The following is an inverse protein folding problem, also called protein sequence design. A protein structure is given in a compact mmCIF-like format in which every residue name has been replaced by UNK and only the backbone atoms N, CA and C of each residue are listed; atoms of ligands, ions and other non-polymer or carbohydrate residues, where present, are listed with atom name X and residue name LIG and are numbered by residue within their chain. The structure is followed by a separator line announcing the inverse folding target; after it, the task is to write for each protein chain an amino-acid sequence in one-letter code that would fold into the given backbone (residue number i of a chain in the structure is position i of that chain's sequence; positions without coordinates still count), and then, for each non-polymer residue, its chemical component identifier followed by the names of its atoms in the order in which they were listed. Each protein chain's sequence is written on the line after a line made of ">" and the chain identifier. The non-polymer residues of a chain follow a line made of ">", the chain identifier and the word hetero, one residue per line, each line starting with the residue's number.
data_IF_274424366348
#
_entry.id   IF_274424366348
#
_cell.length_a   1.000
_cell.length_b   1.000
_cell.length_c   1.000
_cell.angle_alpha   90.00
_cell.angle_beta   90.00
_cell.angle_gamma   90.00
#
_symmetry.space_group_name_H-M   'P 1'
#
loop_
_entity.id
_entity.type
_entity.pdbx_description
1 polymer ?
#
# COMPACT_ATOMS: atom_id res chain seq x y z
N UNK A 1 -28.12 -5.54 12.71
CA UNK A 1 -27.52 -5.79 12.92
C UNK A 1 -27.73 -7.06 11.75
N UNK A 2 -26.91 -7.37 10.93
CA UNK A 2 -27.21 -8.44 9.87
C UNK A 2 -26.91 -9.77 10.47
N UNK A 3 -27.47 -11.25 10.17
CA UNK A 3 -27.55 -12.17 10.73
C UNK A 3 -26.95 -13.19 9.51
N UNK A 4 -26.05 -13.88 9.75
CA UNK A 4 -25.25 -14.95 9.14
C UNK A 4 -26.23 -15.69 7.87
N UNK A 5 -27.55 -15.76 8.06
CA UNK A 5 -28.58 -16.42 7.09
C UNK A 5 -29.33 -15.55 6.24
N UNK A 6 -29.46 -14.07 7.07
CA UNK A 6 -29.63 -12.56 5.75
C UNK A 6 -28.43 -12.80 4.63
N UNK A 7 -27.20 -12.84 5.09
CA UNK A 7 -26.19 -13.15 4.21
C UNK A 7 -25.81 -14.15 3.26
N UNK A 8 -26.21 -15.27 4.03
CA UNK A 8 -26.69 -16.62 3.02
C UNK A 8 -27.21 -16.39 1.67
N UNK A 9 -28.78 -15.95 2.29
CA UNK A 9 -30.07 -16.01 1.24
C UNK A 9 -29.66 -14.69 0.19
N UNK A 10 -28.69 -13.59 0.23
CA UNK A 10 -28.18 -12.68 -0.66
C UNK A 10 -27.18 -12.90 -1.60
N UNK A 11 -26.36 -13.81 -1.02
CA UNK A 11 -25.30 -14.46 -1.99
C UNK A 11 -25.73 -15.62 -2.22
N UNK A 12 -26.69 -16.34 -2.22
CA UNK A 12 -27.31 -17.29 -3.15
C UNK A 12 -27.51 -17.07 -4.61
N UNK A 13 -27.78 -15.91 -5.05
CA UNK A 13 -28.14 -15.67 -6.35
C UNK A 13 -26.86 -14.66 -6.71
N UNK A 14 -25.67 -14.32 -5.93
CA UNK A 14 -24.35 -14.12 -6.51
C UNK A 14 -23.14 -15.11 -7.47
N UNK A 15 -22.87 -14.66 -8.32
CA UNK A 15 -22.21 -15.80 -9.10
C UNK A 15 -21.04 -15.49 -8.71
N UNK A 16 -20.69 -17.40 -8.52
CA UNK A 16 -19.18 -17.52 -8.20
C UNK A 16 -18.28 -16.67 -7.86
N UNK A 17 -17.76 -16.64 -9.26
CA UNK A 17 -16.82 -15.09 -9.23
C UNK A 17 -16.90 -13.74 -8.46
N UNK A 18 -17.61 -13.63 -8.85
CA UNK A 18 -17.86 -12.13 -8.28
C UNK A 18 -17.85 -12.22 -6.28
N UNK A 19 -18.38 -13.77 -5.75
CA UNK A 19 -18.41 -14.36 -4.24
C UNK A 19 -16.66 -14.23 -4.21
N UNK A 20 -15.62 -15.01 -5.00
CA UNK A 20 -14.05 -15.12 -4.66
C UNK A 20 -13.78 -13.56 -4.87
N UNK A 21 -13.87 -12.80 -5.49
CA UNK A 21 -13.48 -11.20 -5.77
C UNK A 21 -13.97 -10.93 -4.26
N UNK A 22 -15.02 -10.46 -4.12
CA UNK A 22 -15.47 -10.31 -2.83
C UNK A 22 -14.61 -10.43 -1.43
N UNK A 23 -14.36 -11.93 -1.68
CA UNK A 23 -13.28 -12.58 0.09
C UNK A 23 -11.85 -12.05 -0.14
N UNK A 24 -11.15 -12.04 -1.96
CA UNK A 24 -9.91 -11.35 -2.05
C UNK A 24 -9.85 -10.12 -1.54
N UNK A 25 -10.84 -9.38 -1.91
CA UNK A 25 -10.95 -7.63 -2.12
C UNK A 25 -11.07 -6.84 -1.02
N UNK A 26 -12.28 -7.40 0.03
CA UNK A 26 -12.66 -6.59 0.99
C UNK A 26 -12.32 -7.35 2.53
N UNK A 27 -12.64 -5.62 3.26
CA UNK A 27 -12.95 -6.26 4.75
C UNK A 27 -14.10 -6.74 4.80
N UNK A 28 -14.20 -8.02 4.86
CA UNK A 28 -15.79 -7.92 5.43
C UNK A 28 -15.82 -8.33 6.83
N UNK A 29 -17.39 -8.74 7.36
CA UNK A 29 -17.11 -8.82 8.70
C UNK A 29 -17.20 -10.53 8.64
N UNK A 30 -16.88 -10.66 10.11
CA UNK A 30 -16.53 -12.46 10.18
C UNK A 30 -17.88 -13.43 9.65
N UNK A 31 -19.36 -12.77 9.94
CA UNK A 31 -20.52 -13.51 10.02
C UNK A 31 -20.81 -13.33 7.92
N UNK A 32 -20.08 -12.66 7.35
CA UNK A 32 -20.30 -12.09 5.99
C UNK A 32 -19.40 -13.18 5.21
N UNK A 33 -18.19 -13.42 5.56
CA UNK A 33 -17.05 -14.37 5.40
C UNK A 33 -17.69 -15.61 5.77
N UNK A 34 -18.25 -16.10 6.52
CA UNK A 34 -18.66 -17.32 6.74
C UNK A 34 -19.95 -18.03 6.19
N UNK A 35 -20.51 -17.17 5.48
CA UNK A 35 -22.04 -16.56 4.83
C UNK A 35 -21.14 -17.32 3.38
N UNK A 36 -20.26 -16.57 2.94
CA UNK A 36 -19.92 -16.76 1.55
C UNK A 36 -19.50 -18.10 1.64
N UNK A 37 -18.39 -18.52 2.30
CA UNK A 37 -17.70 -20.08 2.66
C UNK A 37 -18.60 -21.04 2.16
N UNK A 38 -19.79 -20.98 3.19
CA UNK A 38 -21.14 -21.84 2.98
C UNK A 38 -21.37 -22.01 1.96
N UNK A 39 -22.07 -20.66 1.16
CA UNK A 39 -22.81 -20.78 -0.60
C UNK A 39 -21.60 -21.09 -1.64
N UNK A 40 -20.48 -21.28 -0.91
CA UNK A 40 -19.16 -21.88 -2.29
C UNK A 40 -19.30 -23.42 -1.70
N UNK A 41 -19.10 -23.40 -0.71
CA UNK A 41 -19.21 -25.28 -0.46
C UNK A 41 -20.39 -26.00 -0.81
N UNK A 42 -21.86 -25.57 -0.77
CA UNK A 42 -22.90 -25.96 -1.72
C UNK A 42 -23.05 -26.07 -2.82
N UNK A 43 -22.17 -24.96 -3.39
CA UNK A 43 -22.17 -25.02 -5.02
C UNK A 43 -20.61 -26.47 -5.53
N UNK A 44 -20.27 -26.66 -4.53
CA UNK A 44 -19.15 -28.07 -4.38
C UNK A 44 -17.48 -26.95 -5.20
N UNK A 45 -18.03 -25.45 -4.54
CA UNK A 45 -16.12 -25.33 -5.03
C UNK A 45 -15.47 -25.40 -3.48
N UNK A 46 -14.47 -26.29 -3.70
CA UNK A 46 -13.47 -26.46 -2.57
C UNK A 46 -13.28 -25.85 -1.66
N UNK A 47 -13.65 -25.31 -0.15
CA UNK A 47 -12.77 -24.44 0.65
C UNK A 47 -11.26 -24.54 0.59
N UNK A 48 -10.81 -24.95 -0.22
CA UNK A 48 -9.06 -25.03 -0.19
C UNK A 48 -8.66 -23.72 -1.41
N UNK A 49 -9.37 -23.21 -1.97
CA UNK A 49 -8.82 -22.40 -2.61
C UNK A 49 -8.36 -20.90 -2.16
N UNK A 50 -8.99 -20.47 -0.81
CA UNK A 50 -9.38 -19.12 -0.57
C UNK A 50 -8.18 -18.91 0.01
N UNK A 51 -7.14 -19.93 1.13
CA UNK A 51 -6.09 -19.86 1.62
C UNK A 51 -5.05 -19.59 0.60
N UNK A 52 -5.26 -20.27 -0.61
CA UNK A 52 -4.42 -20.11 -1.74
C UNK A 52 -4.09 -18.93 -2.25
N UNK A 53 -5.12 -18.46 -2.58
CA UNK A 53 -6.00 -16.65 -3.06
C UNK A 53 -5.69 -15.87 -2.41
N UNK A 54 -5.10 -15.81 -1.11
CA UNK A 54 -4.38 -14.68 -0.47
C UNK A 54 -3.62 -15.74 0.86
N UNK A 55 -2.87 -15.87 0.60
CA UNK A 55 -1.69 -16.52 1.83
C UNK A 55 -2.04 -15.69 2.92
N UNK A 56 -2.78 -16.03 4.45
CA UNK A 56 -2.32 -15.35 5.34
C UNK A 56 -0.78 -15.31 5.82
N UNK A 57 -0.24 -14.22 6.12
CA UNK A 57 0.80 -13.80 6.53
C UNK A 57 0.56 -13.33 7.83
N UNK A 58 1.19 -14.51 9.13
CA UNK A 58 1.43 -13.98 9.98
C UNK A 58 1.70 -12.94 10.08
N UNK A 59 1.40 -11.67 11.30
CA UNK A 59 1.59 -10.27 11.98
C UNK A 59 2.91 -10.43 11.72
N UNK A 60 3.87 -11.27 12.75
CA UNK A 60 4.76 -11.38 12.86
C UNK A 60 6.40 -11.75 12.15
N UNK A 61 5.71 -12.48 11.12
CA UNK A 61 6.88 -13.02 9.61
C UNK A 61 6.93 -11.17 8.94
N UNK A 62 5.20 -10.44 8.97
CA UNK A 62 5.47 -9.16 8.32
C UNK A 62 6.01 -8.12 8.85
N UNK A 63 6.34 -8.45 10.47
CA UNK A 63 7.00 -7.37 11.29
C UNK A 63 8.59 -7.82 11.13
N UNK A 64 8.58 -8.89 10.96
CA UNK A 64 10.25 -9.38 10.87
C UNK A 64 10.99 -8.55 9.52
N UNK A 65 9.83 -8.87 8.58
CA UNK A 65 10.27 -8.95 7.37
C UNK A 65 10.46 -7.13 7.11
N UNK A 66 9.67 -6.33 7.37
CA UNK A 66 9.73 -5.24 7.65
C UNK A 66 11.22 -4.24 8.39
N UNK A 67 10.83 -5.08 9.14
CA UNK A 67 12.29 -5.19 10.37
C UNK A 67 13.66 -4.97 9.76
N UNK A 68 13.64 -6.40 8.70
CA UNK A 68 14.67 -6.50 8.18
C UNK A 68 15.20 -5.64 6.80
N UNK A 69 13.92 -5.33 6.03
CA UNK A 69 13.82 -3.89 5.36
C UNK A 69 14.15 -2.71 5.91
N UNK A 70 13.98 -2.18 7.28
CA UNK A 70 14.61 -1.03 7.75
C UNK A 70 15.91 -1.18 7.99
N UNK A 71 16.80 -2.24 8.26
CA UNK A 71 17.92 -2.58 8.90
C UNK A 71 18.59 -2.71 7.09
N UNK A 72 17.92 -3.06 6.28
CA UNK A 72 19.12 -3.52 5.30
C UNK A 72 19.12 -2.30 4.58
N UNK A 73 20.31 -2.41 3.01
CA UNK A 73 20.71 -1.08 2.44
C UNK A 73 19.50 -0.35 1.42
N UNK A 74 19.70 0.98 1.56
CA UNK A 74 19.21 2.19 0.90
C UNK A 74 18.49 1.34 -0.66
N UNK A 75 17.52 1.34 -1.11
CA UNK A 75 17.40 0.52 -2.47
C UNK A 75 18.10 1.73 -3.24
N UNK A 76 17.87 2.96 -3.01
CA UNK A 76 18.16 4.09 -4.34
C UNK A 76 19.61 4.78 -3.96
N UNK A 77 20.68 4.53 -3.00
CA UNK A 77 21.78 5.02 -2.89
C UNK A 77 22.83 3.54 -2.36
N UNK A 78 22.40 2.62 -2.07
CA UNK A 78 23.18 1.73 -1.13
C UNK A 78 23.31 1.81 -0.66
N UNK A 79 23.47 2.70 0.49
CA UNK A 79 24.38 3.07 1.37
C UNK A 79 23.86 2.16 2.99
N UNK A 80 24.55 1.81 3.40
CA UNK A 80 24.83 1.15 4.90
C UNK A 80 23.37 1.86 6.12
N UNK A 81 23.26 2.72 5.65
CA UNK A 81 22.70 3.52 6.54
C UNK A 81 21.41 2.92 6.88
N UNK A 82 20.99 2.69 7.99
CA UNK A 82 19.62 2.09 8.64
C UNK A 82 18.63 2.91 8.97
N UNK A 83 17.46 2.75 8.83
CA UNK A 83 16.63 3.29 9.16
C UNK A 83 15.40 3.82 7.94
N UNK A 84 15.23 2.45 6.96
CA UNK A 84 14.20 2.44 5.06
C UNK A 84 13.57 3.01 5.91
N UNK A 85 12.20 3.82 5.53
CA UNK A 85 11.27 3.62 5.48
C UNK A 85 9.91 4.42 4.68
N UNK A 86 8.81 4.26 4.67
CA UNK A 86 8.12 4.82 3.14
C UNK A 86 7.82 6.31 3.51
N UNK A 87 8.57 6.94 2.82
CA UNK A 87 8.58 8.47 2.57
C UNK A 87 8.04 9.05 1.30
N UNK A 88 7.32 10.29 2.03
CA UNK A 88 6.25 11.05 1.27
C UNK A 88 7.35 12.47 0.28
N UNK A 89 6.67 12.54 -1.07
CA UNK A 89 7.15 13.68 -1.66
C UNK A 89 6.32 14.32 -2.40
N UNK A 90 6.31 15.29 -2.21
CA UNK A 90 5.08 16.19 -2.88
C UNK A 90 5.80 17.19 -3.55
N UNK A 91 4.97 17.40 -4.99
CA UNK A 91 5.09 17.54 -6.10
C UNK A 91 3.70 18.31 -6.94
N UNK A 92 4.14 19.37 -6.95
CA UNK A 92 3.35 20.33 -8.05
C UNK A 92 3.43 20.54 -9.34
N UNK A 93 2.82 20.38 -10.37
CA UNK A 93 3.13 21.27 -11.62
C UNK A 93 1.94 21.75 -12.09
N UNK A 94 2.37 23.28 -12.42
CA UNK A 94 1.01 23.97 -13.00
C UNK A 94 1.56 24.89 -14.06
N UNK A 95 0.76 24.39 -15.11
CA UNK A 95 0.81 25.41 -16.56
C UNK A 95 -0.37 25.97 -17.17
N UNK A 96 -0.34 27.61 -16.97
CA UNK A 96 -1.12 28.47 -17.19
C UNK A 96 -2.72 27.79 -16.70
N UNK A 97 -2.74 26.64 -17.04
CA UNK A 97 -4.68 26.53 -16.52
C UNK A 97 -4.85 25.09 -15.73
N UNK A 98 -3.73 24.26 -16.12
CA UNK A 98 -3.68 22.96 -15.66
C UNK A 98 -2.67 22.93 -14.46
N UNK A 99 -3.11 22.93 -13.50
CA UNK A 99 -2.44 22.06 -11.92
C UNK A 99 -2.55 20.59 -11.65
N UNK A 100 -1.59 20.17 -12.03
CA UNK A 100 -1.67 18.99 -11.61
C UNK A 100 -0.63 18.72 -10.30
N UNK A 101 -0.87 17.83 -9.38
CA UNK A 101 -0.28 17.50 -8.10
C UNK A 101 -0.56 16.50 -7.48
N UNK A 102 0.86 15.51 -7.23
CA UNK A 102 1.06 14.30 -6.55
C UNK A 102 1.37 13.82 -5.43
N UNK A 103 1.32 12.89 -5.06
CA UNK A 103 2.04 12.34 -4.19
C UNK A 103 2.92 11.46 -4.43
N UNK A 104 4.94 11.02 -4.22
CA UNK A 104 5.05 10.12 -3.88
C UNK A 104 5.12 9.71 -2.61
N UNK A 105 5.56 7.99 -3.21
CA UNK A 105 5.50 7.17 -2.06
C UNK A 105 6.77 6.24 -2.25
N UNK A 106 7.90 6.23 -1.62
CA UNK A 106 9.21 5.79 -1.89
C UNK A 106 9.66 4.90 -0.70
N UNK A 107 9.99 3.67 -0.80
CA UNK A 107 11.14 3.32 0.76
C UNK A 107 11.92 3.45 0.56
N UNK A 108 12.74 4.64 1.25
CA UNK A 108 14.37 4.65 1.66
C UNK A 108 15.16 5.73 2.32
N UNK A 109 15.85 5.18 2.99
CA UNK A 109 17.12 5.95 4.03
C UNK A 109 16.29 7.80 4.00
N UNK A 110 17.06 8.01 5.06
CA UNK A 110 16.58 9.60 5.24
C UNK A 110 16.73 10.59 4.09
N UNK A 111 18.36 10.43 4.20
CA UNK A 111 18.45 11.09 3.08
C UNK A 111 18.33 11.46 1.72
N UNK A 112 17.84 9.96 1.17
CA UNK A 112 17.63 10.46 0.37
C UNK A 112 16.20 10.55 0.53
N UNK A 113 15.18 10.49 1.24
CA UNK A 113 13.95 11.08 1.46
C UNK A 113 13.93 12.73 1.58
N UNK A 114 15.10 13.15 1.80
CA UNK A 114 15.24 14.57 2.50
C UNK A 114 15.66 15.11 1.03
N UNK A 115 16.39 14.43 0.39
CA UNK A 115 17.11 15.27 -0.66
C UNK A 115 15.67 14.53 -2.00
N UNK A 116 14.61 14.02 -2.17
CA UNK A 116 13.65 14.29 -3.16
C UNK A 116 12.36 15.27 -2.81
N UNK A 117 12.38 15.57 -1.39
CA UNK A 117 11.58 16.49 -0.81
C UNK A 117 12.40 17.73 -1.42
N UNK A 118 13.57 18.44 -1.55
CA UNK A 118 14.18 19.10 -1.98
C UNK A 118 14.05 19.54 -3.11
N UNK A 119 14.58 18.47 -4.18
CA UNK A 119 13.82 18.53 -5.30
C UNK A 119 12.12 18.62 -5.66
N UNK A 120 11.53 18.29 -4.99
CA UNK A 120 9.64 18.76 -5.00
C UNK A 120 9.63 19.96 -4.61
N UNK A 121 10.08 20.74 -4.01
CA UNK A 121 10.09 21.64 -3.35
C UNK A 121 10.65 22.84 -4.09
N UNK A 122 11.21 22.44 -4.72
CA UNK A 122 12.20 23.48 -5.81
C UNK A 122 11.14 23.36 -6.97
N UNK A 123 10.57 22.19 -7.85
CA UNK A 123 9.51 21.83 -8.99
C UNK A 123 8.44 23.06 -8.38
N UNK A 124 7.81 23.01 -7.17
CA UNK A 124 6.47 23.89 -6.61
C UNK A 124 7.07 24.78 -6.13
N UNK A 125 7.95 25.63 -5.82
CA UNK A 125 8.47 26.81 -6.09
C UNK A 125 8.63 27.37 -7.47
N UNK A 126 9.08 26.83 -8.18
CA UNK A 126 9.49 26.97 -9.99
C UNK A 126 8.25 26.85 -10.70
N UNK A 127 7.53 25.87 -10.78
CA UNK A 127 6.79 25.70 -11.08
C UNK A 127 5.19 25.25 -11.24
N UNK A 128 4.90 25.69 -9.61
CA UNK A 128 3.62 25.64 -9.27
C UNK A 128 2.77 26.94 -9.39
N UNK A 129 3.59 28.06 -9.20
CA UNK A 129 1.92 29.44 -9.50
C UNK A 129 1.77 29.77 -10.48
N UNK A 130 1.80 29.14 -11.53
CA UNK A 130 1.61 29.67 -12.79
C UNK A 130 -0.39 28.97 -13.58
N UNK A 131 -0.66 28.19 -12.54
CA UNK A 131 -2.73 27.95 -11.89
C UNK A 131 -2.63 28.81 -11.28
N UNK A 132 -3.77 29.93 -12.13
CA UNK A 132 -4.59 30.82 -11.34
C UNK A 132 -6.55 30.10 -11.09
N UNK A 133 -7.20 29.71 -9.82
CA UNK A 133 -6.33 30.36 -8.95
C UNK A 133 -5.98 28.99 -7.61
N UNK A 134 -5.92 28.07 -8.55
CA UNK A 134 -5.26 26.78 -7.70
C UNK A 134 -3.53 26.67 -7.06
N UNK A 135 -2.93 27.36 -8.32
CA UNK A 135 -1.67 27.46 -8.15
C UNK A 135 -0.80 28.28 -7.28
N UNK A 136 -1.69 29.39 -6.49
CA UNK A 136 -1.48 30.07 -5.45
C UNK A 136 -1.86 29.42 -4.50
N UNK A 137 -2.69 28.87 -4.11
CA UNK A 137 -3.36 28.09 -2.86
C UNK A 137 -2.47 26.51 -2.19
N UNK A 138 -2.76 25.84 -3.71
CA UNK A 138 -2.33 24.29 -3.21
C UNK A 138 -0.53 24.27 -3.46
N UNK A 139 0.15 25.56 -3.85
CA UNK A 139 1.64 25.74 -3.71
C UNK A 139 2.12 25.60 -2.48
N UNK A 140 1.64 26.55 -1.96
CA UNK A 140 1.86 27.04 -0.53
C UNK A 140 1.72 25.70 0.27
N UNK A 141 0.83 25.40 0.13
CA UNK A 141 0.64 24.43 0.93
C UNK A 141 1.39 22.81 0.91
N UNK A 142 1.68 22.44 -0.14
CA UNK A 142 2.57 21.41 -0.84
C UNK A 142 3.94 22.09 -0.34
N UNK A 143 4.48 23.30 -0.17
CA UNK A 143 5.83 23.56 0.10
C UNK A 143 5.80 23.24 1.95
N UNK A 144 4.94 23.57 2.48
CA UNK A 144 4.43 23.55 3.96
C UNK A 144 4.69 21.90 4.61
N UNK A 145 4.22 20.70 3.77
CA UNK A 145 4.28 19.34 3.66
C UNK A 145 5.49 18.88 3.07
N UNK A 146 6.73 19.74 2.15
CA UNK A 146 7.92 19.38 2.45
C UNK A 146 8.66 19.87 3.36
N UNK A 147 8.14 20.74 4.02
CA UNK A 147 9.25 21.22 5.10
C UNK A 147 8.85 20.80 6.42
N UNK A 148 7.83 20.08 6.65
CA UNK A 148 7.42 19.34 7.55
C UNK A 148 7.71 17.71 6.89
N UNK A 149 8.21 17.55 6.34
CA UNK A 149 8.57 15.87 5.84
C UNK A 149 10.24 15.96 5.89
N UNK A 150 10.62 17.34 5.59
CA UNK A 150 12.48 17.30 6.21
C UNK A 150 12.37 17.32 7.58
N UNK A 151 11.89 18.10 8.09
CA UNK A 151 11.86 18.83 9.55
C UNK A 151 11.80 17.47 10.53
N UNK A 152 10.65 16.73 10.26
CA UNK A 152 10.34 15.65 11.20
C UNK A 152 10.80 14.65 11.05
N UNK A 153 12.05 14.10 12.34
CA UNK A 153 13.10 13.42 12.75
C UNK A 153 12.21 12.57 13.44
N UNK A 154 11.50 11.24 12.35
CA UNK A 154 11.25 10.01 12.42
C UNK A 154 12.02 8.91 12.93
N UNK A 155 13.17 8.59 13.56
CA UNK A 155 13.85 7.27 13.57
C UNK A 155 13.41 6.83 14.46
N UNK A 156 11.83 6.53 14.51
CA UNK A 156 11.46 5.35 15.19
C UNK A 156 12.14 3.77 15.34
N UNK A 157 12.45 3.47 16.48
CA UNK A 157 13.26 2.06 16.27
C UNK A 157 12.00 0.79 15.87
N UNK A 158 11.09 1.16 15.93
CA UNK A 158 9.96 -0.32 15.28
C UNK A 158 9.63 0.70 13.84
N UNK A 159 9.52 -0.55 12.27
CA UNK A 159 8.77 -0.28 11.64
C UNK A 159 7.35 1.17 11.25
N UNK A 160 7.24 1.42 10.68
CA UNK A 160 6.20 2.06 9.84
C UNK A 160 5.33 1.48 9.48
N UNK A 161 3.53 1.93 10.01
CA UNK A 161 2.81 1.29 9.78
C UNK A 161 2.74 1.08 8.06
N UNK A 162 3.09 2.11 7.40
CA UNK A 162 3.19 2.05 5.73
C UNK A 162 4.52 1.06 5.36
N UNK A 163 5.27 0.84 6.66
CA UNK A 163 6.44 -0.59 5.86
C UNK A 163 6.00 -1.64 6.07
N UNK A 164 4.84 -1.75 7.01
CA UNK A 164 4.36 -3.00 7.48
C UNK A 164 3.45 -3.06 6.00
N UNK A 165 3.11 -2.37 5.76
CA UNK A 165 1.91 -2.96 4.26
C UNK A 165 2.75 -3.23 3.27
N UNK A 166 3.80 -2.56 3.22
CA UNK A 166 4.81 -2.65 1.80
C UNK A 166 5.35 -3.93 1.88
N UNK A 167 5.81 -4.30 3.24
CA UNK A 167 6.42 -5.78 3.64
C UNK A 167 5.69 -6.62 3.43
N UNK A 168 4.15 -6.42 3.56
CA UNK A 168 2.97 -7.59 3.17
C UNK A 168 3.18 -7.43 2.09
N UNK A 169 3.00 -6.66 1.42
CA UNK A 169 2.74 -6.52 -0.50
C UNK A 169 3.81 -7.42 -1.01
N UNK A 170 5.16 -7.01 -0.23
CA UNK A 170 6.03 -8.08 -0.98
C UNK A 170 6.21 -9.43 -0.82
N UNK A 171 5.69 -9.63 0.21
CA UNK A 171 5.73 -11.37 0.89
C UNK A 171 4.55 -11.91 -0.01
N UNK A 172 3.30 -11.36 -0.30
CA UNK A 172 2.79 -11.80 -1.24
C UNK A 172 3.10 -11.87 -2.65
N UNK A 173 3.37 -11.05 -3.08
CA UNK A 173 4.16 -11.46 -4.22
C UNK A 173 5.10 -12.20 -4.79
N UNK A 174 6.31 -12.23 -3.55
CA UNK A 174 6.95 -13.46 -3.48
C UNK A 174 6.40 -14.69 -3.30
N UNK A 175 5.55 -15.05 -2.62
CA UNK A 175 4.81 -16.23 -2.41
C UNK A 175 3.99 -16.81 -3.95
N UNK A 176 3.21 -15.99 -4.57
CA UNK A 176 2.93 -15.79 -5.75
C UNK A 176 3.28 -16.45 -6.65
N UNK A 177 4.51 -15.66 -7.17
CA UNK A 177 6.14 -15.88 -7.85
C UNK A 177 6.29 -17.48 -7.75
N UNK A 178 6.27 -17.81 -6.05
CA UNK A 178 6.95 -19.31 -6.08
C UNK A 178 5.68 -20.33 -6.25
N UNK A 179 4.26 -19.94 -6.17
CA UNK A 179 3.54 -20.97 -6.60
C UNK A 179 3.26 -21.02 -8.06
N UNK A 180 3.77 -19.71 -9.02
CA UNK A 180 3.58 -20.19 -10.55
C UNK A 180 4.77 -20.94 -10.91
N UNK A 181 5.81 -20.59 -10.47
CA UNK A 181 7.21 -21.71 -10.18
C UNK A 181 7.37 -23.21 -10.14
N UNK A 182 5.93 -23.20 -9.20
CA UNK A 182 6.17 -24.52 -8.63
C UNK A 182 4.68 -25.15 -9.54
N UNK A 183 4.05 -24.88 -10.19
CA UNK A 183 3.02 -25.13 -11.11
C UNK A 183 3.45 -25.26 -12.86
N UNK A 184 4.44 -24.58 -12.67
CA UNK A 184 4.79 -24.56 -14.00
C UNK A 184 6.19 -26.03 -14.16
N UNK A 185 6.60 -26.29 -13.45
CA UNK A 185 7.29 -27.11 -12.91
C UNK A 185 7.05 -28.75 -12.43
N UNK A 186 5.52 -28.51 -12.56
CA UNK A 186 4.75 -30.06 -12.81
C UNK A 186 3.96 -30.20 -13.84
#
# INVERSE_FOLDING_TARGET
>A
MYSRQDFIARFRDVETATLLDRLATRELADEAKDAIHQVLHERGVPAEPLNRLRPDIPEHEVAQYAQAIKRGPCPRCHGRESGIEVRESYWVWSALVLTKWQTKRVACCRKCGVRENWNALGFCIGLGWWGIPAGILITPYQIVRNLLAIASRSERAAPSKALLVLAKRNLLAQRQFELERMATNS
#
